data_IF_731032047676
#
_entry.id   IF_731032047676
#
_cell.length_a   1.000
_cell.length_b   1.000
_cell.length_c   1.000
_cell.angle_alpha   90.00
_cell.angle_beta   90.00
_cell.angle_gamma   90.00
#
_symmetry.space_group_name_H-M   'P 1'
#
loop_
_entity.id
_entity.type
_entity.pdbx_description
1 polymer ?
#
# COMPACT_ATOMS: atom_id res chain seq x y z
N UNK A 1 8.57 27.47 0.17
CA UNK A 1 7.83 26.92 -1.35
C UNK A 1 6.62 27.06 -1.30
N UNK A 2 5.74 27.80 -1.68
CA UNK A 2 4.30 27.67 -1.87
C UNK A 2 3.86 26.93 -2.83
N UNK A 3 2.76 26.41 -2.00
CA UNK A 3 1.95 25.39 -3.33
C UNK A 3 1.47 26.00 -4.94
N UNK A 4 1.03 27.39 -4.95
CA UNK A 4 1.46 28.02 -6.11
C UNK A 4 2.56 28.62 -7.16
N UNK A 5 4.18 28.09 -6.28
CA UNK A 5 4.73 27.91 -7.18
C UNK A 5 5.09 26.27 -7.63
N UNK A 6 4.28 25.35 -7.52
CA UNK A 6 4.45 24.36 -8.03
C UNK A 6 3.88 23.94 -9.50
N UNK A 7 5.14 23.52 -10.31
CA UNK A 7 4.85 24.22 -11.92
C UNK A 7 4.21 23.09 -12.44
N UNK A 8 4.43 21.96 -11.81
CA UNK A 8 3.35 20.60 -12.43
C UNK A 8 2.42 20.59 -12.17
N UNK A 9 1.64 21.06 -11.57
CA UNK A 9 0.13 20.87 -10.59
C UNK A 9 -0.91 22.08 -10.61
N UNK A 10 -1.84 21.93 -10.91
CA UNK A 10 -3.14 23.14 -10.85
C UNK A 10 -3.67 22.72 -9.68
N UNK A 11 -4.07 23.83 -9.18
CA UNK A 11 -5.31 24.20 -8.17
C UNK A 11 -6.47 23.96 -8.55
N UNK A 12 -7.09 22.62 -8.22
CA UNK A 12 -8.31 22.31 -8.54
C UNK A 12 -9.65 22.73 -7.55
N UNK A 13 -9.20 23.12 -6.40
CA UNK A 13 -10.04 23.17 -5.42
C UNK A 13 -9.72 23.83 -3.55
N UNK A 14 -9.62 24.57 -3.53
CA UNK A 14 -9.30 24.70 -2.04
C UNK A 14 -10.29 24.87 -0.79
N UNK A 15 -10.92 24.66 0.54
CA UNK A 15 -11.72 25.13 0.87
C UNK A 15 -11.43 24.56 2.62
N UNK A 16 -12.21 25.41 3.20
CA UNK A 16 -11.67 25.16 4.50
C UNK A 16 -13.05 24.50 5.24
N UNK A 17 -12.33 22.86 6.24
CA UNK A 17 -13.30 22.00 6.31
C UNK A 17 -13.52 22.28 7.95
N UNK A 18 -14.66 22.71 8.26
CA UNK A 18 -14.55 23.01 9.79
C UNK A 18 -14.60 22.12 10.31
N UNK A 19 -15.65 20.90 10.34
CA UNK A 19 -15.94 19.73 11.09
C UNK A 19 -14.72 18.80 11.14
N UNK A 20 -13.49 19.05 10.41
CA UNK A 20 -12.14 18.56 10.42
C UNK A 20 -11.49 19.49 11.18
N UNK A 21 -11.56 20.73 11.17
CA UNK A 21 -10.30 21.62 11.93
C UNK A 21 -9.36 21.78 10.46
N UNK A 22 -9.50 21.78 9.56
CA UNK A 22 -8.66 20.97 8.81
C UNK A 22 -8.98 22.12 7.35
N UNK A 23 -7.92 22.60 6.68
CA UNK A 23 -8.27 22.91 5.45
C UNK A 23 -7.44 22.23 4.23
N UNK A 24 -8.90 22.00 3.24
CA UNK A 24 -7.94 21.32 2.68
C UNK A 24 -7.87 21.89 1.16
N UNK A 25 -6.97 21.34 0.12
CA UNK A 25 -6.40 22.00 -1.33
C UNK A 25 -6.25 20.58 -2.04
N UNK A 26 -7.15 20.54 -3.06
CA UNK A 26 -7.48 19.43 -4.19
C UNK A 26 -6.35 19.87 -5.17
N UNK A 27 -4.93 18.97 -5.73
CA UNK A 27 -4.71 19.55 -6.48
C UNK A 27 -4.51 18.32 -7.93
N UNK A 28 -4.15 18.76 -9.04
CA UNK A 28 -4.11 17.82 -9.88
C UNK A 28 -2.54 18.07 -10.71
N UNK A 29 -2.05 16.71 -11.04
CA UNK A 29 -0.80 16.68 -12.00
C UNK A 29 -0.99 17.12 -13.25
N UNK A 30 -0.35 17.85 -13.77
CA UNK A 30 -0.96 18.41 -15.25
C UNK A 30 -0.47 17.03 -16.45
N UNK A 31 0.08 16.43 -15.98
CA UNK A 31 1.10 15.44 -17.09
C UNK A 31 0.19 14.29 -16.60
N UNK A 32 0.05 14.01 -15.68
CA UNK A 32 -1.04 12.60 -15.28
C UNK A 32 -2.25 11.85 -14.84
N UNK A 33 -2.59 13.72 -14.71
CA UNK A 33 -4.03 13.76 -14.11
C UNK A 33 -3.81 13.29 -12.90
N UNK A 34 -2.93 12.62 -12.03
CA UNK A 34 -3.37 11.65 -10.62
C UNK A 34 -3.84 13.26 -9.50
N UNK A 35 -4.48 12.95 -8.65
CA UNK A 35 -5.06 14.22 -7.93
C UNK A 35 -4.11 14.07 -6.39
N UNK A 36 -4.09 14.98 -5.83
CA UNK A 36 -3.27 15.22 -4.41
C UNK A 36 -3.90 16.19 -3.77
N UNK A 37 -4.79 15.38 -2.51
CA UNK A 37 -5.24 16.13 -1.47
C UNK A 37 -4.21 16.55 -0.42
N UNK A 38 -4.00 17.71 -0.31
CA UNK A 38 -3.45 18.46 1.14
C UNK A 38 -4.44 19.08 1.65
N UNK A 39 -3.89 18.21 3.40
CA UNK A 39 -4.57 18.65 4.34
C UNK A 39 -4.31 19.16 5.58
N UNK A 40 -4.52 20.31 5.94
CA UNK A 40 -3.24 21.56 6.51
C UNK A 40 -4.22 21.59 7.94
N UNK A 41 -3.50 21.12 9.27
CA UNK A 41 -4.27 21.10 10.72
C UNK A 41 -3.01 20.92 11.26
N UNK A 42 -3.53 21.79 12.88
CA UNK A 42 -2.82 21.09 13.91
C UNK A 42 -2.15 19.84 14.37
N UNK A 43 -2.74 18.79 13.73
CA UNK A 43 -2.68 17.57 14.25
C UNK A 43 -0.44 17.50 13.63
N UNK A 44 0.21 17.01 15.36
CA UNK A 44 1.41 16.44 15.10
C UNK A 44 2.04 15.44 14.44
N UNK A 45 0.84 14.63 13.86
CA UNK A 45 0.70 13.15 13.30
C UNK A 45 0.70 13.48 11.58
N UNK A 46 1.96 13.68 11.16
CA UNK A 46 1.60 13.67 9.60
C UNK A 46 1.64 12.26 8.96
N UNK A 47 0.49 12.56 7.77
CA UNK A 47 0.15 11.49 6.98
C UNK A 47 0.30 11.62 5.85
N UNK A 48 0.96 10.61 4.78
CA UNK A 48 0.74 10.13 3.76
C UNK A 48 -0.04 8.87 3.61
N UNK A 49 -0.72 9.03 2.20
CA UNK A 49 -1.20 7.76 1.38
C UNK A 49 -0.66 7.64 -0.08
N UNK A 50 -0.42 7.04 -0.85
CA UNK A 50 -1.06 6.99 -1.89
C UNK A 50 -1.87 5.61 -2.51
N UNK A 51 -3.11 6.09 -3.00
CA UNK A 51 -3.96 5.25 -3.75
C UNK A 51 -4.01 4.75 -5.37
N UNK A 52 -4.41 3.79 -5.75
CA UNK A 52 -4.12 3.29 -7.02
C UNK A 52 -5.75 2.91 -7.24
N UNK A 53 -6.53 2.67 -8.13
CA UNK A 53 -7.62 2.05 -8.75
C UNK A 53 -7.33 0.32 -8.90
N UNK A 54 -7.76 -0.47 -8.20
CA UNK A 54 -7.21 -1.84 -8.44
C UNK A 54 -8.65 -2.62 -8.57
N UNK A 55 -9.65 -2.46 -9.20
CA UNK A 55 -10.78 -3.07 -9.53
C UNK A 55 -10.48 -4.41 -10.06
N UNK A 56 -10.63 -5.59 -9.05
CA UNK A 56 -10.07 -6.83 -9.75
C UNK A 56 -10.99 -7.06 -11.27
N UNK A 57 -10.43 -8.05 -11.87
CA UNK A 57 -11.55 -8.64 -13.07
C UNK A 57 -11.85 -9.84 -12.61
N UNK A 58 -11.65 -10.54 -11.82
CA UNK A 58 -11.67 -12.24 -11.95
C UNK A 58 -11.33 -12.05 -10.25
N UNK A 59 -11.57 -13.74 -9.97
CA UNK A 59 -10.96 -13.76 -8.13
C UNK A 59 -10.23 -14.22 -8.09
N UNK A 60 -8.91 -14.33 -8.92
CA UNK A 60 -7.37 -14.32 -9.11
C UNK A 60 -6.71 -14.09 -7.89
N UNK A 61 -7.58 -13.15 -7.07
CA UNK A 61 -6.46 -12.46 -5.61
C UNK A 61 -5.39 -11.32 -6.77
N UNK A 62 -5.55 -11.10 -7.44
CA UNK A 62 -4.21 -10.11 -8.33
C UNK A 62 -3.69 -8.84 -7.60
N UNK A 63 -4.91 -8.21 -7.40
CA UNK A 63 -4.68 -7.01 -6.49
C UNK A 63 -3.98 -7.01 -5.42
N UNK A 64 -4.62 -7.85 -4.51
CA UNK A 64 -3.75 -8.12 -3.39
C UNK A 64 -2.75 -8.70 -3.61
N UNK A 65 -2.22 -9.76 -4.32
CA UNK A 65 -0.78 -10.19 -4.28
C UNK A 65 0.09 -8.83 -4.78
N UNK A 66 -0.63 -8.24 -5.87
CA UNK A 66 0.21 -6.85 -6.18
C UNK A 66 1.02 -6.08 -5.26
N UNK A 67 -0.15 -6.09 -4.17
CA UNK A 67 -0.08 -5.33 -2.97
C UNK A 67 1.21 -5.74 -1.86
N UNK A 68 1.24 -7.03 -2.00
CA UNK A 68 2.23 -7.72 -1.12
C UNK A 68 3.62 -7.62 -1.89
N UNK A 69 3.68 -7.72 -3.33
CA UNK A 69 4.65 -7.53 -4.14
C UNK A 69 5.61 -6.78 -4.15
N UNK A 70 4.72 -5.17 -4.40
CA UNK A 70 5.45 -4.51 -4.53
C UNK A 70 6.16 -4.00 -3.41
N UNK A 71 5.88 -4.40 -2.12
CA UNK A 71 6.58 -3.90 -1.24
C UNK A 71 8.06 -4.65 -0.62
N UNK A 72 7.97 -6.14 -1.43
CA UNK A 72 9.35 -6.43 -1.48
C UNK A 72 10.64 -6.19 -1.80
N UNK A 73 10.89 -4.91 -1.84
CA UNK A 73 12.20 -4.03 -2.62
C UNK A 73 11.79 -3.07 -3.76
N UNK A 74 12.66 -2.32 -3.95
CA UNK A 74 12.31 -1.40 -4.91
C UNK A 74 13.69 -1.05 -5.38
N UNK A 75 13.80 -0.18 -6.22
CA UNK A 75 15.09 0.40 -6.91
C UNK A 75 16.01 1.18 -6.04
N UNK A 76 15.95 1.78 -5.45
CA UNK A 76 16.86 2.61 -3.90
C UNK A 76 16.81 1.47 -3.12
N UNK A 77 15.93 0.28 -2.82
CA UNK A 77 15.65 -0.18 -1.41
C UNK A 77 15.93 -1.35 -2.00
N UNK A 78 16.73 -2.45 -2.46
CA UNK A 78 16.91 -3.45 -2.95
C UNK A 78 16.83 -4.97 -1.54
N UNK A 79 16.00 -4.32 -0.52
CA UNK A 79 16.17 -5.35 0.50
C UNK A 79 15.46 -6.27 0.11
N UNK A 80 15.34 -7.49 0.66
CA UNK A 80 13.80 -8.80 0.28
C UNK A 80 12.95 -8.24 1.36
N UNK A 81 13.15 -7.58 2.38
CA UNK A 81 11.68 -7.04 2.94
C UNK A 81 11.79 -5.63 3.81
N UNK A 82 11.98 -4.62 2.74
CA UNK A 82 11.91 -3.56 3.33
C UNK A 82 11.09 -2.76 4.67
N UNK A 83 10.01 -3.69 3.92
CA UNK A 83 8.63 -2.64 4.98
C UNK A 83 8.89 -3.56 6.69
N UNK A 84 9.48 -4.72 7.17
CA UNK A 84 9.43 -4.86 8.09
C UNK A 84 11.10 -4.44 8.91
N UNK A 85 11.72 -4.11 8.25
CA UNK A 85 12.69 -3.07 8.12
C UNK A 85 12.69 -1.63 9.14
N UNK A 86 11.61 -1.29 8.36
CA UNK A 86 10.50 -0.01 8.72
C UNK A 86 10.11 0.22 10.07
N UNK A 87 9.32 -1.33 9.77
CA UNK A 87 8.69 -1.65 11.17
C UNK A 87 9.12 -1.32 12.29
N UNK A 88 10.39 -2.33 12.16
CA UNK A 88 11.45 -1.82 13.34
C UNK A 88 12.29 -0.83 13.73
N UNK A 89 12.63 -0.44 12.73
CA UNK A 89 13.75 1.08 12.81
C UNK A 89 12.92 2.57 12.73
N UNK A 90 11.89 2.53 12.01
CA UNK A 90 11.08 4.09 12.32
C UNK A 90 9.85 4.18 13.49
N UNK A 91 10.43 5.29 13.24
CA UNK A 91 9.11 6.59 14.86
C UNK A 91 7.74 6.55 14.08
N UNK A 92 7.37 5.54 13.22
CA UNK A 92 5.93 5.09 12.70
C UNK A 92 4.67 5.20 13.54
N UNK A 93 3.60 5.94 13.13
CA UNK A 93 2.55 5.72 14.59
C UNK A 93 1.39 5.03 13.68
N UNK A 94 2.06 4.86 12.33
CA UNK A 94 1.33 4.34 11.49
C UNK A 94 1.85 3.70 10.19
N UNK A 95 2.03 2.82 9.87
CA UNK A 95 2.54 1.55 8.76
C UNK A 95 1.48 0.49 8.00
N UNK A 96 1.27 0.71 7.07
CA UNK A 96 0.23 -0.33 6.61
C UNK A 96 0.15 -0.72 4.88
N UNK A 97 -0.38 -1.84 4.49
CA UNK A 97 -1.00 -1.27 2.73
C UNK A 97 -2.42 -1.94 3.12
N UNK A 98 -3.21 -1.83 2.19
CA UNK A 98 -4.78 -2.47 2.27
C UNK A 98 -5.06 -2.41 0.94
N UNK A 99 -5.74 -3.44 0.55
CA UNK A 99 -6.26 -3.85 -0.81
C UNK A 99 -8.19 -3.98 -0.50
N UNK A 100 -8.83 -2.80 -1.11
CA UNK A 100 -10.01 -2.60 -1.24
C UNK A 100 -10.67 -3.33 -2.46
N UNK A 101 -12.04 -3.54 -2.49
CA UNK A 101 -12.40 -4.07 -3.37
C UNK A 101 -12.12 -3.35 -4.87
N UNK A 102 -12.60 -1.91 -4.90
CA UNK A 102 -11.75 -1.34 -5.83
C UNK A 102 -10.73 -0.37 -6.03
N UNK A 103 -9.83 -0.64 -4.98
CA UNK A 103 -8.99 0.09 -4.81
C UNK A 103 -7.69 -0.35 -3.48
N UNK A 104 -6.27 -0.15 -3.82
CA UNK A 104 -5.31 -0.37 -2.90
C UNK A 104 -4.62 1.26 -2.63
N UNK A 105 -4.11 1.08 -1.50
CA UNK A 105 -3.75 1.94 -0.77
C UNK A 105 -2.87 1.37 0.48
N UNK A 106 -1.83 2.49 0.40
CA UNK A 106 -0.44 2.80 1.05
C UNK A 106 -0.43 3.81 2.02
N UNK A 107 -0.48 3.53 3.15
CA UNK A 107 -0.61 5.00 4.04
C UNK A 107 0.35 4.52 4.80
N UNK A 108 1.01 5.67 5.30
CA UNK A 108 2.19 5.79 6.43
C UNK A 108 1.79 7.19 7.42
N UNK A 109 2.50 7.32 8.69
CA UNK A 109 2.22 8.17 9.52
C UNK A 109 3.40 8.52 10.21
N UNK A 110 4.14 9.52 10.85
CA UNK A 110 4.58 9.54 11.71
C UNK A 110 4.64 11.39 12.74
N UNK A 111 4.85 11.09 13.67
CA UNK A 111 5.05 12.39 14.19
C UNK A 111 6.18 13.12 14.38
N UNK A 112 7.13 12.65 13.99
CA UNK A 112 8.47 12.90 13.31
C UNK A 112 8.71 13.32 12.11
N UNK A 113 8.88 14.49 11.92
CA UNK A 113 9.46 14.64 10.71
C UNK A 113 10.42 13.92 9.42
N UNK A 114 11.75 14.11 10.08
CA UNK A 114 12.14 13.62 9.20
C UNK A 114 12.26 11.80 8.51
N UNK A 115 11.44 11.19 10.20
CA UNK A 115 11.05 9.54 10.15
C UNK A 115 9.81 9.60 8.61
N UNK A 116 8.94 10.66 9.00
CA UNK A 116 7.88 10.63 7.60
C UNK A 116 8.51 10.78 6.66
N UNK A 117 9.31 12.22 5.92
CA UNK A 117 10.11 11.89 4.68
C UNK A 117 10.62 10.64 4.18
N UNK A 118 11.10 10.22 5.36
CA UNK A 118 12.30 9.07 4.97
C UNK A 118 10.84 7.83 4.87
N UNK A 119 9.80 7.72 5.41
CA UNK A 119 8.65 6.49 4.88
C UNK A 119 8.37 6.84 3.94
N UNK A 120 7.63 7.65 3.25
CA UNK A 120 7.17 8.45 2.09
C UNK A 120 8.03 8.17 0.89
N UNK A 121 9.57 8.47 1.17
CA UNK A 121 10.00 8.22 0.13
C UNK A 121 10.41 6.78 -0.20
N UNK A 122 10.74 6.09 1.11
CA UNK A 122 10.66 4.24 0.77
C UNK A 122 9.36 3.69 0.22
N UNK A 123 8.01 4.58 0.22
CA UNK A 123 6.60 3.56 -0.30
C UNK A 123 6.87 4.48 -1.43
N UNK A 124 7.29 5.69 -1.73
CA UNK A 124 7.22 6.02 -3.41
C UNK A 124 7.84 5.31 -4.13
N UNK A 125 9.32 4.88 -3.60
CA UNK A 125 10.04 4.19 -4.68
C UNK A 125 9.62 2.83 -4.85
N UNK A 126 8.92 2.13 -4.00
CA UNK A 126 8.22 0.66 -3.44
C UNK A 126 6.92 0.89 -4.68
N UNK A 127 6.45 1.86 -4.56
CA UNK A 127 4.93 1.55 -5.23
C UNK A 127 5.60 2.44 -6.47
N UNK A 128 6.09 2.68 -7.11
CA UNK A 128 6.51 3.32 -8.72
C UNK A 128 7.78 2.88 -9.04
N UNK A 129 8.28 1.90 -8.05
CA UNK A 129 9.67 1.72 -9.00
C UNK A 129 10.21 0.19 -7.98
N UNK A 130 9.00 -1.06 -8.49
CA UNK A 130 8.88 -1.91 -7.68
C UNK A 130 10.19 -2.83 -8.55
N UNK A 131 10.63 -3.78 -7.40
CA UNK A 131 11.96 -4.88 -8.54
C UNK A 131 11.06 -6.18 -9.00
N UNK A 132 10.06 -6.06 -8.75
CA UNK A 132 8.32 -7.60 -8.83
C UNK A 132 8.91 -7.37 -11.05
N UNK A 133 9.41 -6.22 -11.17
CA UNK A 133 9.86 -6.56 -12.91
C UNK A 133 10.95 -7.18 -13.43
N UNK A 134 11.61 -7.33 -11.98
CA UNK A 134 12.88 -7.71 -12.41
C UNK A 134 12.82 -9.17 -12.16
N UNK A 135 12.35 -9.48 -10.92
CA UNK A 135 12.02 -10.39 -10.00
C UNK A 135 10.54 -10.84 -9.95
N UNK A 136 10.86 -11.86 -11.09
CA UNK A 136 9.22 -12.71 -10.49
C UNK A 136 8.85 -13.73 -9.62
N UNK A 137 10.21 -13.72 -8.97
CA UNK A 137 10.53 -14.96 -7.32
C UNK A 137 9.32 -14.25 -6.37
N UNK A 138 9.24 -12.84 -6.65
CA UNK A 138 8.59 -12.33 -5.28
C UNK A 138 7.20 -12.43 -5.77
N UNK A 139 6.42 -12.46 -6.98
CA UNK A 139 5.44 -12.52 -7.56
C UNK A 139 4.93 -13.75 -7.10
N UNK A 140 5.91 -14.60 -7.44
CA UNK A 140 5.48 -16.38 -7.16
C UNK A 140 5.43 -16.57 -5.35
N UNK A 141 6.30 -15.89 -4.96
CA UNK A 141 6.60 -16.05 -3.54
C UNK A 141 4.93 -15.66 -2.75
N UNK A 142 4.89 -14.20 -3.11
CA UNK A 142 3.56 -13.75 -2.38
C UNK A 142 2.14 -14.30 -3.03
N UNK A 143 2.45 -14.55 -3.83
CA UNK A 143 0.89 -15.32 -4.95
C UNK A 143 0.74 -16.79 -4.59
N UNK A 144 -0.05 -17.53 -5.58
CA UNK A 144 0.22 -18.86 -5.18
C UNK A 144 1.38 -19.93 -5.91
N UNK A 145 1.37 -21.50 -5.77
CA UNK A 145 2.15 -22.25 -5.98
C UNK A 145 1.92 -23.36 -5.78
N UNK A 146 2.01 -24.44 -6.63
CA UNK A 146 1.68 -25.88 -6.02
C UNK A 146 3.11 -26.05 -4.95
N UNK A 147 2.32 -26.84 -3.66
CA UNK A 147 3.36 -27.25 -2.72
C UNK A 147 3.19 -28.82 -2.95
N UNK A 148 3.89 -29.67 -3.06
CA UNK A 148 4.15 -31.34 -2.94
C UNK A 148 5.47 -31.23 -1.41
N UNK A 149 4.82 -31.91 -0.59
CA UNK A 149 5.36 -32.20 0.88
C UNK A 149 6.25 -33.68 1.24
N UNK A 150 5.81 -34.54 0.21
CA UNK A 150 5.99 -36.05 -0.29
C UNK A 150 6.02 -36.36 -1.40
N UNK A 151 7.05 -36.86 -1.91
CA UNK A 151 6.60 -37.82 -3.80
C UNK A 151 5.03 -38.53 -3.81
N UNK A 152 4.50 -38.87 -2.53
CA UNK A 152 3.38 -39.83 -2.59
C UNK A 152 1.86 -38.90 -1.72
N UNK A 153 1.71 -37.58 -1.68
CA UNK A 153 1.12 -36.86 -1.70
C UNK A 153 0.34 -36.02 -2.36
N UNK A 154 -0.90 -35.58 -2.45
CA UNK A 154 -1.49 -34.80 -3.00
C UNK A 154 -1.00 -33.38 -3.19
N UNK A 155 -1.02 -32.78 -4.37
CA UNK A 155 -0.59 -31.38 -4.85
C UNK A 155 -1.30 -30.45 -3.78
N UNK A 156 -0.94 -29.51 -3.23
CA UNK A 156 -1.21 -28.38 -2.31
C UNK A 156 -1.44 -26.98 -2.87
N UNK A 157 -2.33 -26.32 -2.77
CA UNK A 157 -1.92 -24.89 -3.13
C UNK A 157 -1.76 -24.04 -1.69
N UNK A 158 -0.18 -23.25 -2.12
CA UNK A 158 0.70 -22.48 -1.00
C UNK A 158 0.24 -21.11 -1.61
N UNK A 159 0.57 -20.62 -0.65
CA UNK A 159 1.12 -19.12 -1.23
C UNK A 159 0.64 -17.88 0.23
N UNK A 160 1.47 -17.09 0.61
CA UNK A 160 1.16 -15.92 1.69
C UNK A 160 -0.51 -15.28 1.46
N UNK A 161 -0.68 -15.01 0.11
CA UNK A 161 -2.07 -14.24 -0.20
C UNK A 161 -3.09 -14.94 -0.24
N UNK A 162 -2.75 -16.61 -0.63
CA UNK A 162 -3.96 -17.60 -0.94
C UNK A 162 -4.19 -17.68 0.47
N UNK A 163 -3.40 -17.84 1.48
CA UNK A 163 -3.96 -18.80 2.44
C UNK A 163 -4.33 -17.50 3.62
N UNK A 164 -4.55 -16.27 3.48
CA UNK A 164 -4.78 -14.78 4.08
C UNK A 164 -6.21 -14.62 3.79
N UNK A 165 -6.25 -15.17 2.13
CA UNK A 165 -7.68 -14.82 1.24
C UNK A 165 -8.60 -16.00 1.92
N UNK A 166 -8.08 -17.22 1.90
CA UNK A 166 -9.06 -18.40 2.84
C UNK A 166 -9.32 -18.45 3.90
N UNK A 167 -8.59 -17.45 4.51
CA UNK A 167 -9.19 -17.33 6.04
C UNK A 167 -10.48 -16.56 6.47
N UNK A 168 -10.15 -15.88 5.26
CA UNK A 168 -10.56 -14.32 5.05
C UNK A 168 -12.19 -15.02 4.93
N UNK A 169 -12.47 -15.63 3.64
CA UNK A 169 -13.08 -15.90 2.71
C UNK A 169 -14.10 -17.15 3.43
N UNK A 170 -13.32 -18.11 4.30
CA UNK A 170 -14.50 -18.78 5.01
C UNK A 170 -15.70 -17.90 5.99
N UNK A 171 -16.60 -17.86 6.15
CA UNK A 171 -17.33 -17.52 6.97
C UNK A 171 -17.35 -18.67 7.91
N UNK A 172 -17.14 -18.26 9.15
CA UNK A 172 -16.99 -19.00 10.53
C UNK A 172 -18.03 -20.01 10.22
N UNK A 173 -18.11 -21.41 9.82
CA UNK A 173 -19.14 -22.16 10.17
C UNK A 173 -19.14 -22.44 11.54
N UNK A 174 -18.57 -22.14 12.35
CA UNK A 174 -18.47 -22.55 13.97
C UNK A 174 -19.80 -21.60 14.73
N UNK A 175 -20.60 -21.46 14.71
CA UNK A 175 -21.64 -20.06 15.19
C UNK A 175 -23.09 -20.93 15.09
N UNK A 176 -23.53 -22.59 14.62
CA UNK A 176 -24.82 -23.02 14.78
C UNK A 176 -24.45 -24.04 15.35
N UNK A 177 -24.23 -24.14 16.63
CA UNK A 177 -24.50 -25.78 17.53
C UNK A 177 -24.53 -24.92 18.69
N UNK A 178 -26.51 -24.69 18.73
CA UNK A 178 -27.10 -24.88 20.03
C UNK A 178 -28.43 -24.51 19.98
#
# INVERSE_FOLDING_TARGET
MSICDLKSYEIVQSRDLSDLSSKGTLLRHKKSGARVLLMENDDENKVFAIGFRTPPSDSTGVPHIMEHSVLCGSREFPVKDPFVELVKGSLNTFLNAMTYPDKTVYPVASCNDKDFQNLMHVYMDAVFYPNIYEQDKTFRQEGWSYKLDAPDEELKLSGVVYLSLIHISEPTRLGMIS
#
